data_IF_362754081119
#
_entry.id   IF_362754081119
#
_cell.length_a   1.000
_cell.length_b   1.000
_cell.length_c   1.000
_cell.angle_alpha   90.00
_cell.angle_beta   90.00
_cell.angle_gamma   90.00
#
_symmetry.space_group_name_H-M   'P 1'
#
loop_
_entity.id
_entity.type
_entity.pdbx_description
1 polymer ?
#
# COMPACT_ATOMS: atom_id res chain seq x y z
N UNK A 1 0.56 -7.36 -22.84
CA UNK A 1 1.42 -6.67 -21.96
C UNK A 1 0.53 -5.50 -21.36
N UNK A 2 0.84 -5.83 -19.63
CA UNK A 2 -0.27 -4.54 -18.56
C UNK A 2 0.27 -3.47 -18.53
N UNK A 3 -0.43 -2.35 -19.48
CA UNK A 3 -0.16 -1.01 -19.93
C UNK A 3 0.07 -0.43 -18.07
N UNK A 4 1.09 -0.07 -17.45
CA UNK A 4 0.89 1.33 -16.47
C UNK A 4 0.13 2.07 -16.09
N UNK A 5 -0.51 2.15 -15.15
CA UNK A 5 -1.36 3.19 -14.59
C UNK A 5 -0.43 4.31 -14.56
N UNK A 6 -1.00 5.62 -14.43
CA UNK A 6 -0.42 6.90 -13.87
C UNK A 6 -1.20 7.27 -12.74
N UNK A 7 -0.67 7.93 -11.96
CA UNK A 7 -1.68 8.36 -10.45
C UNK A 7 -3.45 8.67 -10.48
N UNK A 8 -3.46 8.91 -12.10
CA UNK A 8 -4.78 9.95 -12.53
C UNK A 8 -5.32 8.23 -12.92
N UNK A 9 -4.61 7.54 -13.50
CA UNK A 9 -5.58 6.51 -14.14
C UNK A 9 -6.21 5.73 -12.98
N UNK A 10 -4.92 5.71 -12.19
CA UNK A 10 -5.14 4.53 -10.44
C UNK A 10 -6.67 5.12 -9.92
N UNK A 11 -6.36 6.31 -9.79
CA UNK A 11 -7.90 6.88 -8.74
C UNK A 11 -9.26 7.13 -10.00
N UNK A 12 -8.88 7.05 -11.19
CA UNK A 12 -10.24 7.18 -12.12
C UNK A 12 -10.45 5.45 -12.23
N UNK A 13 -9.55 4.22 -11.89
CA UNK A 13 -9.59 3.04 -11.91
C UNK A 13 -10.53 2.71 -10.84
N UNK A 14 -10.09 3.12 -9.50
CA UNK A 14 -10.70 3.03 -8.47
C UNK A 14 -12.26 3.72 -8.33
N UNK A 15 -12.40 4.87 -9.22
CA UNK A 15 -13.74 5.30 -9.43
C UNK A 15 -14.94 4.33 -9.91
N UNK A 16 -14.08 4.10 -11.31
CA UNK A 16 -14.60 3.12 -12.44
C UNK A 16 -15.38 1.18 -11.19
N UNK A 17 -14.38 1.15 -10.40
CA UNK A 17 -14.82 0.10 -9.69
C UNK A 17 -16.16 0.45 -8.23
N UNK A 18 -16.20 1.62 -8.63
CA UNK A 18 -17.14 2.20 -7.08
C UNK A 18 -15.95 2.26 -6.18
N UNK A 19 -15.18 2.38 -5.60
CA UNK A 19 -14.33 2.06 -4.38
C UNK A 19 -13.54 2.90 -4.53
N UNK A 20 -13.38 3.48 -3.00
CA UNK A 20 -13.11 4.72 -2.26
C UNK A 20 -11.57 4.45 -2.00
N UNK A 21 -10.02 5.15 -2.13
CA UNK A 21 -9.24 5.40 -1.86
C UNK A 21 -9.45 4.63 -0.44
N UNK A 22 -10.23 5.00 0.83
CA UNK A 22 -10.18 4.35 2.40
C UNK A 22 -10.46 2.98 2.32
N UNK A 23 -11.79 2.63 1.20
CA UNK A 23 -12.23 1.42 1.31
C UNK A 23 -11.20 0.48 1.05
N UNK A 24 -10.42 0.85 -0.01
CA UNK A 24 -9.70 0.02 -0.98
C UNK A 24 -8.01 -0.37 -0.28
N UNK A 25 -7.46 0.63 0.66
CA UNK A 25 -6.49 0.26 1.74
C UNK A 25 -7.12 0.01 2.66
N UNK A 26 -8.25 -0.21 3.48
CA UNK A 26 -8.57 -0.96 4.47
C UNK A 26 -8.38 -2.34 3.67
N UNK A 27 -9.54 -2.84 2.98
CA UNK A 27 -9.64 -4.05 2.04
C UNK A 27 -8.13 -4.81 1.63
N UNK A 28 -6.90 -4.15 1.88
CA UNK A 28 -5.54 -4.20 1.20
C UNK A 28 -4.91 -4.47 2.83
N UNK A 29 -5.22 -4.11 3.58
CA UNK A 29 -4.18 -3.64 4.71
C UNK A 29 -3.25 -2.73 4.95
N UNK A 30 -3.85 -1.66 4.03
CA UNK A 30 -2.82 -0.16 3.80
C UNK A 30 -3.51 0.93 5.00
N UNK A 31 -2.10 1.81 5.15
CA UNK A 31 -2.89 2.93 5.63
C UNK A 31 -3.38 3.65 4.51
N UNK A 32 -4.49 4.47 4.53
CA UNK A 32 -5.01 5.54 3.73
C UNK A 32 -4.16 6.36 3.59
N UNK A 33 -3.61 7.23 4.65
CA UNK A 33 -2.08 8.03 4.06
C UNK A 33 -1.51 7.85 3.57
N UNK A 34 -0.98 6.25 3.45
CA UNK A 34 0.11 5.76 2.90
C UNK A 34 -0.26 5.64 1.35
N UNK A 35 -1.63 5.05 0.93
CA UNK A 35 -2.20 4.75 -0.21
C UNK A 35 -2.19 6.22 -1.15
N UNK A 36 -2.54 7.39 0.13
CA UNK A 36 -2.46 8.76 -0.83
C UNK A 36 -1.06 9.37 -1.30
N UNK A 37 -0.21 8.91 -0.29
CA UNK A 37 1.40 9.08 -0.90
C UNK A 37 2.06 8.48 -1.91
N UNK A 38 1.42 7.65 -2.28
CA UNK A 38 1.88 6.91 -3.41
C UNK A 38 0.73 7.06 -4.85
N UNK A 39 -0.12 7.58 -4.49
CA UNK A 39 -1.26 8.45 -5.61
C UNK A 39 -0.82 9.41 -5.64
N UNK A 40 -0.18 10.51 -4.69
CA UNK A 40 0.46 11.87 -5.16
C UNK A 40 1.71 11.69 -5.60
N UNK A 41 2.65 10.13 -5.59
CA UNK A 41 3.66 10.57 -5.99
C UNK A 41 4.45 11.28 -5.19
N UNK A 42 4.35 11.30 -3.78
CA UNK A 42 4.76 12.01 -2.71
C UNK A 42 6.23 10.75 -2.76
N UNK A 43 6.43 9.36 -2.47
CA UNK A 43 6.98 8.09 -2.21
C UNK A 43 7.56 7.64 -3.30
N UNK A 44 9.04 6.99 -3.59
CA UNK A 44 9.36 6.97 -4.97
C UNK A 44 9.04 5.25 -4.57
N UNK A 45 7.95 4.58 -4.20
CA UNK A 45 7.72 3.31 -4.09
C UNK A 45 8.68 2.31 -4.32
N UNK A 46 10.10 2.09 -4.06
CA UNK A 46 10.97 1.55 -4.15
C UNK A 46 10.64 0.07 -3.37
N UNK A 47 10.04 0.45 -2.10
CA UNK A 47 10.19 -1.33 -1.59
C UNK A 47 9.08 -0.94 -0.80
N UNK A 48 8.70 -2.13 0.33
CA UNK A 48 7.95 -2.94 1.46
C UNK A 48 6.46 -2.09 0.95
N UNK A 49 5.75 -1.61 1.63
CA UNK A 49 4.33 -1.16 1.82
C UNK A 49 4.00 -0.48 0.39
N UNK A 50 4.71 0.58 0.32
CA UNK A 50 4.67 1.16 -0.75
C UNK A 50 5.00 1.04 -1.95
N UNK A 51 5.58 0.12 -2.53
CA UNK A 51 5.84 -0.49 -3.52
C UNK A 51 4.85 -1.49 -4.10
N UNK A 52 4.09 -2.83 -2.51
CA UNK A 52 3.13 -2.86 -3.24
C UNK A 52 1.94 -2.18 -3.19
N UNK A 53 1.28 -0.98 -2.76
CA UNK A 53 0.93 -0.22 -3.42
C UNK A 53 1.07 0.03 -4.72
N UNK A 54 2.15 0.35 -5.12
CA UNK A 54 2.09 0.43 -6.46
C UNK A 54 1.98 -0.41 -7.72
N UNK A 55 2.46 -1.50 -7.26
CA UNK A 55 2.12 -2.83 -7.45
C UNK A 55 0.38 -3.03 -7.70
N UNK A 56 -0.09 -2.93 -6.70
CA UNK A 56 -1.40 -3.46 -6.54
C UNK A 56 -2.09 -2.53 -7.42
N UNK A 57 -2.20 -1.22 -7.57
CA UNK A 57 -3.08 -0.14 -8.48
C UNK A 57 -2.27 0.11 -9.60
N UNK A 58 -1.53 -1.16 -10.03
CA UNK A 58 -0.70 -1.31 -11.37
C UNK A 58 -0.62 -0.23 -12.51
N UNK A 59 0.14 0.31 -10.86
CA UNK A 59 1.34 1.79 -10.73
C UNK A 59 2.63 1.71 -11.63
N UNK A 60 3.02 0.81 -10.86
CA UNK A 60 4.52 -0.08 -11.17
C UNK A 60 4.37 -1.71 -11.46
N UNK A 61 5.58 -2.31 -12.61
CA UNK A 61 5.56 -3.21 -12.48
C UNK A 61 6.56 -4.06 -11.27
N UNK A 62 5.91 -5.39 -11.16
CA UNK A 62 7.06 -5.95 -9.40
C UNK A 62 6.00 -6.81 -9.50
N UNK A 63 6.40 -8.15 -8.17
CA UNK A 63 5.60 -8.91 -7.32
C UNK A 63 5.73 -8.07 -6.43
N UNK A 64 4.32 -8.50 -5.72
CA UNK A 64 4.43 -8.18 -3.99
C UNK A 64 5.17 -8.92 -3.16
N UNK A 65 5.77 -8.27 -2.66
CA UNK A 65 7.25 -8.57 -1.08
C UNK A 65 6.00 -8.09 0.40
N UNK A 66 5.91 -9.76 0.63
CA UNK A 66 5.42 -10.07 1.81
C UNK A 66 6.55 -9.91 2.62
N UNK A 67 8.08 -9.96 2.61
CA UNK A 67 9.16 -9.66 3.20
C UNK A 67 9.14 -8.82 4.39
N UNK A 68 9.17 -9.39 5.62
CA UNK A 68 9.24 -7.72 6.51
C UNK A 68 10.25 -7.32 6.33
N UNK A 69 10.05 -5.46 6.44
CA UNK A 69 11.32 -4.94 6.13
C UNK A 69 12.14 -5.85 7.38
N UNK A 70 13.77 -5.95 7.11
CA UNK A 70 14.26 -6.79 8.10
C UNK A 70 15.08 -5.72 9.29
N UNK A 71 14.15 -4.89 9.76
CA UNK A 71 14.43 -4.65 11.00
C UNK A 71 12.54 -3.86 11.31
N UNK A 72 11.87 -4.94 12.79
CA UNK A 72 10.90 -4.14 13.54
C UNK A 72 11.81 -4.55 14.92
N UNK A 73 12.30 -4.34 15.17
CA UNK A 73 12.61 -4.27 16.66
C UNK A 73 11.59 -4.20 18.05
N UNK A 74 9.72 -3.83 17.41
CA UNK A 74 9.43 -3.54 17.93
C UNK A 74 8.09 -4.09 18.74
N UNK A 75 8.21 -5.21 18.40
CA UNK A 75 7.20 -6.22 18.83
C UNK A 75 7.23 -6.68 20.12
N UNK A 76 7.78 -6.24 20.96
CA UNK A 76 7.83 -6.58 22.45
C UNK A 76 6.84 -5.85 23.57
N UNK A 77 5.76 -4.80 22.62
CA UNK A 77 5.19 -4.29 23.44
C UNK A 77 3.40 -4.47 23.72
N UNK A 78 3.09 -5.50 22.56
CA UNK A 78 1.65 -5.96 22.46
C UNK A 78 1.27 -7.13 23.51
N UNK A 79 2.44 -8.27 24.14
CA UNK A 79 2.89 -9.35 24.82
C UNK A 79 2.45 -9.21 26.25
N UNK A 80 3.26 -7.63 27.05
CA UNK A 80 2.84 -7.40 28.43
C UNK A 80 1.71 -6.82 28.97
N UNK A 81 0.66 -6.85 28.31
CA UNK A 81 -0.37 -5.99 27.97
C UNK A 81 -1.71 -7.24 28.81
N UNK A 82 -1.35 -8.09 28.19
CA UNK A 82 -2.37 -9.62 28.17
C UNK A 82 -1.62 -10.27 29.81
N UNK A 83 -0.85 -10.35 30.46
CA UNK A 83 -0.52 -11.07 31.90
C UNK A 83 -0.42 -9.87 32.91
N UNK A 84 -1.17 -8.90 32.85
CA UNK A 84 -2.15 -8.09 34.14
C UNK A 84 -3.28 -8.20 34.62
#
# INVERSE_FOLDING_TARGET
MKKLRTSAQARQWLSEQGITVTQWARDHGFSTSLVFEVLYGRKRCLRGKSHNIAVLLGMKHGQLTDKPARVSPAQRQQEERAAA
#
